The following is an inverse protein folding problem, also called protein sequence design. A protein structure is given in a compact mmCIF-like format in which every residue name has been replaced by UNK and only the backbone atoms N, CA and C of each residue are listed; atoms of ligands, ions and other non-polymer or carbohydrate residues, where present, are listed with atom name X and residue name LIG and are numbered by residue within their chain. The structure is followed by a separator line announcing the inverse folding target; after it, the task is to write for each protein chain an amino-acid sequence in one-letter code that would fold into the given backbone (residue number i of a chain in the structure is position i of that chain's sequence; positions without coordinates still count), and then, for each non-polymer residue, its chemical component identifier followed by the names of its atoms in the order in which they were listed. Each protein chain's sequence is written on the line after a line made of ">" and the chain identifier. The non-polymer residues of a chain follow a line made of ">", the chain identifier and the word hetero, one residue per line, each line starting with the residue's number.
data_IF_586536639081
#
_entry.id   IF_586536639081
#
_cell.length_a   1.000
_cell.length_b   1.000
_cell.length_c   1.000
_cell.angle_alpha   90.00
_cell.angle_beta   90.00
_cell.angle_gamma   90.00
#
_symmetry.space_group_name_H-M   'P 1'
#
loop_
_entity.id
_entity.type
_entity.pdbx_description
1 polymer ?
#
# COMPACT_ATOMS: atom_id res chain seq x y z
N UNK A 1 -3.92 14.75 -2.05
CA UNK A 1 -4.27 13.63 -1.42
C UNK A 1 -3.01 13.05 -1.30
N UNK A 2 -2.51 12.37 -0.37
CA UNK A 2 -1.37 11.46 0.15
C UNK A 2 -1.25 9.97 0.72
N UNK A 3 -0.27 9.17 0.89
CA UNK A 3 -0.73 7.83 0.95
C UNK A 3 -1.25 7.57 2.24
N UNK A 4 -0.86 8.44 3.26
CA UNK A 4 -1.10 8.65 4.89
C UNK A 4 -2.91 8.76 4.88
N UNK A 5 -3.55 9.49 3.96
CA UNK A 5 -4.78 9.36 3.98
C UNK A 5 -5.32 8.36 4.37
N UNK A 6 -4.97 7.11 3.63
CA UNK A 6 -4.94 5.82 3.86
C UNK A 6 -4.59 4.75 5.18
N UNK A 7 -3.94 5.76 6.26
CA UNK A 7 -3.35 4.99 7.28
C UNK A 7 -4.98 5.02 8.77
N UNK A 8 -5.97 4.19 8.01
CA UNK A 8 -7.06 4.07 8.82
C UNK A 8 -6.66 2.50 9.94
N UNK A 9 -7.41 2.58 10.94
CA UNK A 9 -7.59 1.57 11.89
C UNK A 9 -8.28 0.15 10.94
N UNK A 10 -6.99 -0.81 11.32
CA UNK A 10 -7.24 -1.98 10.26
C UNK A 10 -5.96 -2.06 8.87
N UNK A 11 -6.31 -0.97 8.07
CA UNK A 11 -5.64 -0.96 6.86
C UNK A 11 -4.01 -1.33 7.38
N UNK A 12 -3.42 -0.95 8.48
CA UNK A 12 -2.17 -1.01 8.93
C UNK A 12 -0.91 -1.00 7.76
N UNK A 13 -1.10 0.39 7.15
CA UNK A 13 -0.69 1.25 6.02
C UNK A 13 1.27 1.04 6.70
N UNK A 14 1.60 0.17 5.62
CA UNK A 14 2.98 0.51 5.60
C UNK A 14 3.77 0.55 4.23
N UNK A 15 5.15 0.83 4.16
CA UNK A 15 6.00 0.92 2.99
C UNK A 15 6.35 -0.24 3.49
N UNK A 16 6.61 -0.54 1.85
CA UNK A 16 7.75 -2.22 1.71
C UNK A 16 9.04 -1.91 2.08
N UNK A 17 10.33 -2.80 1.52
CA UNK A 17 11.20 -2.58 2.29
C UNK A 17 12.15 -2.57 0.71
N UNK A 18 13.49 -2.84 0.87
CA UNK A 18 14.48 -3.21 -0.16
C UNK A 18 14.09 -2.39 -1.61
N UNK A 19 14.67 -2.88 -2.73
CA UNK A 19 14.16 -1.96 -3.56
C UNK A 19 12.31 -1.11 -3.92
N UNK A 20 11.89 -1.73 -3.39
CA UNK A 20 10.42 -1.22 -3.33
C UNK A 20 9.83 -0.73 -1.91
N UNK A 21 10.63 0.50 -1.69
CA UNK A 21 10.28 1.57 -0.52
C UNK A 21 9.49 2.44 -1.12
N UNK A 22 9.48 3.12 -1.95
CA UNK A 22 8.29 4.25 -2.55
C UNK A 22 7.00 3.52 -2.92
N UNK A 23 6.95 1.76 -2.70
CA UNK A 23 5.40 1.66 -2.59
C UNK A 23 4.89 1.29 -0.80
N UNK A 24 3.53 1.28 -1.15
CA UNK A 24 2.77 1.56 0.00
C UNK A 24 2.06 0.23 -0.33
N UNK A 25 1.91 -0.28 1.13
CA UNK A 25 1.19 -1.59 1.39
C UNK A 25 -0.49 -1.32 2.14
N UNK A 26 -1.46 -1.39 1.82
CA UNK A 26 -2.68 -1.73 3.16
C UNK A 26 -3.39 -2.88 3.28
N UNK A 27 -3.47 -3.71 4.01
CA UNK A 27 -4.36 -4.64 4.61
C UNK A 27 -5.79 -4.52 3.80
N UNK A 28 -6.32 -5.96 2.97
CA UNK A 28 -7.67 -6.14 2.73
C UNK A 28 -8.45 -6.89 3.68
N UNK A 29 -7.90 -8.03 3.79
CA UNK A 29 -8.38 -9.38 4.82
C UNK A 29 -7.34 -10.48 4.57
N UNK A 30 -7.09 -10.96 5.63
CA UNK A 30 -5.87 -12.18 6.19
C UNK A 30 -4.63 -11.91 5.62
N UNK A 31 -4.63 -12.55 4.42
CA UNK A 31 -2.96 -12.43 3.83
C UNK A 31 -3.06 -11.43 2.49
N UNK A 32 -4.12 -11.07 1.98
CA UNK A 32 -4.25 -9.87 0.60
C UNK A 32 -3.61 -8.42 1.18
N UNK A 33 -3.41 -8.22 0.42
CA UNK A 33 -2.44 -6.57 0.47
C UNK A 33 -2.56 -6.49 -1.17
N UNK A 34 -3.30 -4.76 -0.91
CA UNK A 34 -2.97 -4.19 -1.61
C UNK A 34 -1.80 -3.21 -1.87
N UNK A 35 -0.85 -2.91 -2.98
CA UNK A 35 -0.14 -1.94 -3.15
C UNK A 35 0.13 -1.09 -4.36
N UNK A 36 0.79 -0.15 -3.83
CA UNK A 36 0.03 1.09 -4.66
C UNK A 36 1.93 2.07 -4.48
N UNK A 37 2.40 2.84 -5.54
CA UNK A 37 3.12 4.24 -5.20
C UNK A 37 2.61 5.48 -5.52
N UNK A 38 2.93 6.56 -5.32
CA UNK A 38 1.87 7.52 -5.33
C UNK A 38 2.74 8.65 -5.89
N UNK A 39 2.40 9.13 -7.16
CA UNK A 39 3.00 10.64 -7.60
C UNK A 39 2.25 11.64 -8.02
N UNK A 40 2.39 12.54 -6.92
CA UNK A 40 1.43 13.63 -6.48
C UNK A 40 0.73 13.19 -5.83
N UNK A 41 -0.79 13.61 -6.28
CA UNK A 41 -2.39 13.29 -5.72
C UNK A 41 -2.47 12.05 -5.95
N UNK A 42 -1.72 10.92 -7.20
CA UNK A 42 -2.48 9.94 -7.56
C UNK A 42 -1.77 9.21 -7.24
N UNK A 43 -2.93 7.74 -7.42
CA UNK A 43 -2.03 6.12 -6.95
C UNK A 43 -1.96 5.26 -8.40
N UNK A 44 -0.67 5.05 -8.42
CA UNK A 44 0.36 4.45 -9.37
C UNK A 44 0.29 2.52 -9.25
N UNK A 45 0.51 2.30 -10.02
CA UNK A 45 0.55 0.58 -10.31
C UNK A 45 0.06 -0.02 -9.31
N UNK A 46 -1.20 0.15 -8.89
CA UNK A 46 -2.06 -0.90 -8.26
C UNK A 46 -1.75 -2.38 -8.29
N UNK A 47 -1.63 -2.82 -7.38
CA UNK A 47 -1.39 -4.07 -7.56
C UNK A 47 -2.56 -5.27 -6.32
N UNK A 48 -3.06 -6.02 -6.40
CA UNK A 48 -3.78 -6.88 -5.43
C UNK A 48 -2.69 -8.41 -5.05
N UNK A 49 -1.96 -8.30 -4.27
CA UNK A 49 -0.99 -9.84 -4.22
C UNK A 49 -1.56 -10.43 -2.78
N UNK A 50 -1.61 -11.78 -2.92
CA UNK A 50 -1.80 -12.26 -1.91
C UNK A 50 -0.16 -12.28 -0.97
N UNK A 51 -0.27 -12.38 -0.24
CA UNK A 51 1.17 -12.62 0.88
C UNK A 51 1.55 -13.67 1.46
N UNK A 52 1.83 -14.68 0.81
CA UNK A 52 1.87 -16.25 0.91
C UNK A 52 2.98 -16.62 -0.29
#
# INVERSE_FOLDING_TARGET
>A
ICPQDMDLPGYRLHQLKGDKKDIWSVTVNGNWRVTFFFVGEDAYLVDYVDYH
#
